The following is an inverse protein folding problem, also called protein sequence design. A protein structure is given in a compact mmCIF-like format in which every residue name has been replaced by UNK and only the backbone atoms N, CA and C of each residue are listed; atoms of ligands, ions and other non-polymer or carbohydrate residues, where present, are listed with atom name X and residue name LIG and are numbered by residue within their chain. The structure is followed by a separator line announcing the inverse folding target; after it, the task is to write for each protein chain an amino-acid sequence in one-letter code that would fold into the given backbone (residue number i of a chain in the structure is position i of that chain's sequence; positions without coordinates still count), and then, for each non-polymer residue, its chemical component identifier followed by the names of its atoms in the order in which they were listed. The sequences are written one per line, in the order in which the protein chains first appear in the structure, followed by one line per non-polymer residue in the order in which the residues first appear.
data_IF_198136594099
#
_entry.id   IF_198136594099
#
_cell.length_a   1.000
_cell.length_b   1.000
_cell.length_c   1.000
_cell.angle_alpha   90.00
_cell.angle_beta   90.00
_cell.angle_gamma   90.00
#
_symmetry.space_group_name_H-M   'P 1'
#
loop_
_entity.id
_entity.type
_entity.pdbx_description
1 polymer ?
#
# COMPACT_ATOMS: atom_id res chain seq x y z
N UNK A 1 -4.99 11.97 6.70
CA UNK A 1 -3.96 11.40 6.76
C UNK A 1 -4.08 10.40 5.87
N UNK A 2 -2.88 9.83 5.38
CA UNK A 2 -2.28 8.80 4.72
C UNK A 2 -2.88 7.62 5.46
N UNK A 3 -3.32 6.20 3.91
CA UNK A 3 -2.90 4.76 4.46
C UNK A 3 -1.77 4.35 4.99
N UNK A 4 -1.64 3.46 5.93
CA UNK A 4 -0.64 2.75 5.79
C UNK A 4 0.07 2.14 4.50
N UNK A 5 -0.57 1.61 3.75
CA UNK A 5 0.02 1.34 2.50
C UNK A 5 0.75 2.84 1.09
N UNK A 6 0.37 3.50 1.89
CA UNK A 6 0.81 4.85 1.21
C UNK A 6 2.12 5.29 1.94
N UNK A 7 1.72 5.25 3.36
CA UNK A 7 2.91 5.74 4.37
C UNK A 7 4.30 4.87 4.10
N UNK A 8 4.03 3.24 3.71
CA UNK A 8 4.76 2.38 3.11
C UNK A 8 5.60 2.45 1.80
N UNK A 9 5.02 3.24 0.87
CA UNK A 9 5.36 3.48 -0.44
C UNK A 9 6.73 4.71 -0.28
N UNK A 10 6.20 5.51 0.92
CA UNK A 10 6.87 7.18 0.79
C UNK A 10 8.15 7.08 1.56
N UNK A 11 7.48 5.23 2.97
CA UNK A 11 9.03 4.69 3.39
C UNK A 11 10.06 4.20 2.51
N UNK A 12 9.42 3.30 1.02
CA UNK A 12 10.20 2.63 0.40
C UNK A 12 11.05 3.47 -0.56
N UNK A 13 10.25 4.55 -1.11
CA UNK A 13 11.07 5.62 -2.21
C UNK A 13 12.33 6.49 -1.13
N UNK A 14 12.05 6.53 -0.40
CA UNK A 14 12.99 7.36 0.84
C UNK A 14 14.37 6.39 0.94
N UNK A 15 14.29 4.91 1.15
CA UNK A 15 15.01 4.03 1.17
C UNK A 15 15.79 3.59 -0.11
N UNK A 16 15.06 3.67 -1.90
CA UNK A 16 15.45 3.83 -2.69
C UNK A 16 16.16 4.87 -2.61
N UNK A 17 15.76 6.12 -2.62
CA UNK A 17 16.89 7.11 -2.86
C UNK A 17 18.46 7.12 -1.77
N UNK A 18 18.28 6.00 -0.81
CA UNK A 18 19.72 5.86 -0.81
C UNK A 18 20.48 4.19 -0.91
N UNK A 19 19.32 4.28 -1.42
CA UNK A 19 19.61 2.59 -2.36
C UNK A 19 20.71 3.28 -3.42
N UNK A 20 19.85 3.99 -4.47
CA UNK A 20 20.10 4.63 -5.23
C UNK A 20 21.59 5.46 -5.32
N UNK A 21 21.78 6.03 -4.30
CA UNK A 21 23.30 6.44 -3.36
C UNK A 21 24.30 6.05 -3.44
N UNK A 22 23.98 4.56 -3.31
CA UNK A 22 24.77 3.71 -2.41
C UNK A 22 25.03 2.90 -3.74
N UNK A 23 24.56 3.12 -4.67
CA UNK A 23 24.90 2.24 -6.08
C UNK A 23 24.19 0.64 -5.47
N UNK A 24 23.07 0.71 -5.05
CA UNK A 24 22.57 -1.09 -4.68
C UNK A 24 21.88 -1.09 -5.42
N UNK A 25 22.44 -1.19 -7.64
CA UNK A 25 21.93 -1.92 -8.16
C UNK A 25 21.61 -3.61 -8.18
N UNK A 26 20.39 -4.00 -8.81
CA UNK A 26 20.26 -5.35 -8.96
C UNK A 26 19.39 -5.42 -11.00
N UNK A 27 19.92 -6.55 -11.00
CA UNK A 27 19.38 -7.47 -12.57
C UNK A 27 17.87 -7.42 -12.35
N UNK A 28 16.72 -7.12 -13.43
CA UNK A 28 15.09 -7.20 -13.00
C UNK A 28 15.02 -8.64 -12.87
N UNK A 29 14.28 -9.18 -12.34
CA UNK A 29 13.55 -10.69 -12.02
C UNK A 29 13.30 -10.75 -13.59
N UNK A 30 13.31 -11.88 -13.92
CA UNK A 30 13.11 -12.57 -14.97
C UNK A 30 11.14 -12.34 -15.06
N UNK A 31 11.16 -13.13 -14.16
CA UNK A 31 9.43 -13.33 -14.02
C UNK A 31 8.98 -11.87 -13.62
N UNK A 32 9.69 -10.27 -13.60
CA UNK A 32 8.82 -9.62 -13.75
C UNK A 32 7.85 -8.91 -14.67
N UNK A 33 8.23 -9.40 -15.78
CA UNK A 33 6.44 -8.65 -16.43
C UNK A 33 5.86 -9.60 -16.56
N UNK A 34 5.92 -10.62 -15.97
CA UNK A 34 4.53 -11.83 -16.04
C UNK A 34 3.74 -11.18 -14.50
N UNK A 35 4.74 -10.88 -13.79
CA UNK A 35 4.26 -10.30 -12.43
C UNK A 35 3.45 -9.22 -12.11
N UNK A 36 4.02 -7.90 -13.11
CA UNK A 36 3.24 -6.81 -13.65
C UNK A 36 1.91 -6.97 -14.32
N UNK A 37 2.03 -8.08 -15.73
CA UNK A 37 0.47 -8.65 -16.01
C UNK A 37 -0.43 -8.73 -15.28
N UNK A 38 -0.16 -10.00 -14.31
CA UNK A 38 -1.00 -10.36 -13.69
C UNK A 38 -1.35 -9.33 -12.16
N UNK A 39 -0.68 -8.26 -12.11
CA UNK A 39 -1.15 -7.01 -11.10
C UNK A 39 -2.25 -6.39 -12.17
N UNK A 40 -1.68 -5.42 -13.01
CA UNK A 40 -2.39 -5.18 -14.07
C UNK A 40 -3.81 -5.40 -14.21
N UNK A 41 -3.85 -6.96 -14.60
CA UNK A 41 -5.12 -7.63 -14.53
C UNK A 41 -5.95 -7.38 -13.81
N UNK A 42 -5.66 -7.53 -12.42
CA UNK A 42 -6.26 -7.33 -11.17
C UNK A 42 -6.81 -6.29 -10.68
N UNK A 43 -6.19 -5.09 -11.24
CA UNK A 43 -6.19 -3.30 -10.99
C UNK A 43 -7.52 -3.15 -12.30
N UNK A 44 -7.23 -3.79 -13.37
CA UNK A 44 -8.32 -3.85 -14.49
C UNK A 44 -9.49 -4.28 -14.49
N UNK A 45 -9.42 -5.47 -13.68
CA UNK A 45 -10.85 -6.61 -13.10
C UNK A 45 -11.66 -5.65 -11.82
N UNK A 46 -10.85 -4.61 -11.13
CA UNK A 46 -10.95 -3.76 -10.23
C UNK A 46 -11.92 -2.81 -10.33
N UNK A 47 -11.12 -2.06 -11.13
CA UNK A 47 -11.51 -1.06 -12.28
C UNK A 47 -12.65 -1.18 -12.79
N UNK A 48 -13.42 -2.22 -13.54
CA UNK A 48 -14.41 -2.39 -14.22
C UNK A 48 -15.65 -2.74 -12.85
N UNK A 49 -15.12 -3.63 -11.81
CA UNK A 49 -16.26 -3.70 -11.04
C UNK A 49 -16.62 -2.41 -10.31
N UNK A 50 -15.39 -1.39 -9.76
CA UNK A 50 -15.93 -0.38 -9.66
C UNK A 50 -16.59 0.63 -10.07
N UNK A 51 -16.40 0.37 -11.30
CA UNK A 51 -17.45 0.90 -12.41
C UNK A 51 -18.87 0.43 -12.92
N UNK A 52 -18.94 -0.58 -12.54
CA UNK A 52 -20.12 -1.33 -12.65
C UNK A 52 -20.95 -1.15 -11.56
N UNK A 53 -20.75 -1.21 -10.28
CA UNK A 53 -20.88 -0.93 -8.99
C UNK A 53 -21.47 0.89 -9.17
N UNK A 54 -20.82 1.89 -9.84
CA UNK A 54 -21.32 3.32 -9.40
C UNK A 54 -22.86 3.31 -10.47
N UNK A 55 -22.74 2.45 -11.56
CA UNK A 55 -23.47 2.40 -12.58
C UNK A 55 -25.07 1.80 -11.88
N UNK A 56 -24.85 0.88 -11.55
CA UNK A 56 -25.85 -0.28 -10.55
C UNK A 56 -26.33 1.09 -9.45
N UNK A 57 -25.60 1.89 -8.38
CA UNK A 57 -25.62 2.38 -7.58
C UNK A 57 -26.78 3.56 -8.65
N UNK A 58 -26.13 4.24 -9.09
CA UNK A 58 -26.78 5.55 -10.11
C UNK A 58 -28.07 4.89 -10.47
N UNK A 59 -28.15 4.01 -11.45
CA UNK A 59 -29.17 3.22 -11.85
C UNK A 59 -30.42 3.17 -10.41
N UNK A 60 -30.32 2.69 -9.38
CA UNK A 60 -31.38 2.09 -7.71
C UNK A 60 -31.60 3.79 -7.77
N UNK A 61 -30.66 4.47 -7.85
CA UNK A 61 -31.18 5.83 -7.06
C UNK A 61 -32.13 6.37 -7.85
N UNK A 62 -32.27 6.23 -9.41
CA UNK A 62 -33.03 7.06 -10.07
C UNK A 62 -34.26 6.01 -9.79
N UNK A 63 -34.20 5.01 -10.00
CA UNK A 63 -35.62 3.75 -9.67
C UNK A 63 -36.29 4.64 -8.25
N UNK A 64 -35.31 4.25 -7.43
CA UNK A 64 -36.02 5.04 -5.97
C UNK A 64 -36.36 6.30 -5.81
N UNK A 65 -36.59 7.06 -6.93
CA UNK A 65 -37.29 8.70 -7.06
C UNK A 65 -38.56 8.23 -7.16
N UNK A 66 -38.52 7.49 -8.20
CA UNK A 66 -40.20 7.05 -8.68
C UNK A 66 -40.97 5.74 -7.56
N UNK A 67 -40.11 5.66 -6.50
CA UNK A 67 -40.72 4.42 -5.72
C UNK A 67 -40.43 4.14 -4.97
N UNK A 68 -41.27 4.41 -3.30
CA UNK A 68 -40.51 3.56 -1.68
C UNK A 68 -40.61 2.38 -1.49
N UNK A 69 -39.97 1.74 -2.42
CA UNK A 69 -39.66 0.09 -2.13
C UNK A 69 -38.60 0.42 -0.73
N UNK A 70 -38.84 0.32 0.21
CA UNK A 70 -37.75 -0.34 1.32
C UNK A 70 -36.49 -1.38 1.11
N UNK A 71 -37.34 -2.45 0.07
CA UNK A 71 -36.16 -3.64 -0.20
C UNK A 71 -35.13 -2.85 -0.85
N UNK A 72 -35.59 -1.99 -1.77
CA UNK A 72 -34.71 -1.23 -3.10
C UNK A 72 -33.42 -0.26 -2.17
N UNK A 73 -34.27 0.51 -1.22
CA UNK A 73 -33.32 1.05 -0.15
C UNK A 73 -32.10 0.59 0.35
N UNK A 74 -32.62 -0.63 0.83
CA UNK A 74 -31.96 -1.14 1.96
C UNK A 74 -30.70 -2.11 0.74
N UNK A 75 -31.12 -2.46 -0.36
CA UNK A 75 -29.68 -3.19 -1.34
C UNK A 75 -28.84 -1.76 -1.71
N UNK A 76 -29.91 -0.62 -1.72
CA UNK A 76 -29.01 0.62 -2.81
C UNK A 76 -28.23 1.01 -1.24
N UNK A 77 -28.06 1.23 -0.65
CA UNK A 77 -27.54 1.73 1.26
C UNK A 77 -26.26 0.06 1.05
N UNK A 78 -26.31 -0.99 0.74
CA UNK A 78 -25.43 -2.05 0.76
C UNK A 78 -24.37 -2.11 0.08
N UNK A 79 -25.08 -1.63 -1.10
CA UNK A 79 -23.69 -0.75 -2.34
C UNK A 79 -23.23 0.75 -2.42
N UNK A 80 -24.07 1.10 -1.73
CA UNK A 80 -23.26 2.29 -1.50
C UNK A 80 -21.88 1.96 -0.45
N UNK A 81 -22.27 1.28 0.66
CA UNK A 81 -20.71 0.88 1.95
C UNK A 81 -19.84 -0.07 1.23
N UNK A 82 -20.07 -1.07 0.33
CA UNK A 82 -19.22 -1.84 -0.35
C UNK A 82 -18.40 -0.96 -1.38
N UNK A 83 -18.78 0.05 -2.28
CA UNK A 83 -18.66 1.13 -2.87
C UNK A 83 -17.08 1.69 -2.73
N UNK A 84 -16.46 1.94 -1.28
CA UNK A 84 -15.56 2.65 -0.95
C UNK A 84 -14.40 1.54 -0.42
N UNK A 85 -14.92 0.23 0.39
CA UNK A 85 -14.06 -0.88 0.36
C UNK A 85 -13.45 -1.59 -1.24
N UNK A 86 -14.29 -1.25 -2.17
CA UNK A 86 -13.27 -1.71 -3.34
C UNK A 86 -12.40 -0.35 -3.84
N UNK A 87 -13.06 0.28 -4.11
CA UNK A 87 -11.63 1.65 -4.00
C UNK A 87 -10.72 2.30 -3.09
N UNK A 88 -10.59 0.91 -1.71
CA UNK A 88 -9.69 1.22 -0.65
C UNK A 88 -8.49 -0.29 -1.54
N UNK A 89 -9.57 -1.29 -2.16
CA UNK A 89 -8.57 -2.43 -2.54
C UNK A 89 -8.22 -2.34 -3.88
N UNK A 90 -8.59 -1.52 -4.26
CA UNK A 90 -7.94 -0.82 -6.60
C UNK A 90 -7.08 -0.02 -6.05
N UNK A 91 -6.95 0.92 -4.95
CA UNK A 91 -5.62 1.80 -4.71
C UNK A 91 -4.67 1.18 -4.08
N UNK A 92 -4.73 -0.01 -2.96
CA UNK A 92 -3.89 -0.57 -2.89
C UNK A 92 -2.98 -1.80 -3.69
N UNK A 93 -3.83 -2.17 -4.88
CA UNK A 93 -3.28 -2.69 -5.85
C UNK A 93 -2.09 -1.74 -6.80
N UNK A 94 -2.79 -0.67 -6.75
CA UNK A 94 -2.15 0.44 -7.58
C UNK A 94 -0.84 1.13 -6.78
N UNK A 95 -0.78 1.11 -5.47
CA UNK A 95 0.35 1.42 -4.72
C UNK A 95 1.62 0.05 -4.98
N UNK A 96 1.08 -0.61 -4.76
CA UNK A 96 1.31 -2.51 -4.93
C UNK A 96 2.29 -2.34 -6.47
N UNK A 97 1.54 -1.99 -7.48
CA UNK A 97 2.10 -1.86 -8.77
C UNK A 97 3.56 -0.84 -8.74
N UNK A 98 3.22 0.61 -8.34
CA UNK A 98 4.05 1.52 -8.32
C UNK A 98 5.04 1.07 -7.47
N UNK A 99 5.10 0.70 -6.47
CA UNK A 99 6.66 -0.21 -5.41
C UNK A 99 7.03 -0.88 -6.26
N UNK A 100 6.63 -1.69 -7.12
CA UNK A 100 7.71 -2.68 -7.78
C UNK A 100 7.79 -2.40 -8.85
N UNK A 101 7.37 -1.56 -10.05
CA UNK A 101 8.07 -1.05 -10.73
C UNK A 101 9.15 0.08 -10.34
N UNK A 102 9.26 0.76 -9.71
CA UNK A 102 10.09 2.49 -9.04
C UNK A 102 11.65 0.83 -8.50
N UNK A 103 11.23 0.07 -7.83
CA UNK A 103 12.52 -0.98 -7.40
C UNK A 103 12.70 -2.00 -8.42
N UNK A 104 12.20 -2.01 -9.61
CA UNK A 104 12.64 -2.99 -10.74
C UNK A 104 14.11 -3.40 -10.65
N UNK A 105 15.02 -2.32 -10.65
CA UNK A 105 16.27 -2.20 -10.30
C UNK A 105 16.82 -2.11 -8.95
N UNK A 106 16.79 -2.02 -8.37
CA UNK A 106 16.93 -1.59 -6.98
C UNK A 106 16.75 -2.37 -6.00
N UNK A 107 17.96 -2.60 -5.13
CA UNK A 107 18.03 -3.75 -4.45
C UNK A 107 17.91 -2.93 -2.71
N UNK A 108 16.41 -2.58 -2.22
CA UNK A 108 16.57 -2.20 -0.93
C UNK A 108 16.99 -2.57 0.34
N UNK A 109 17.70 -4.03 0.61
CA UNK A 109 17.60 -4.58 1.56
C UNK A 109 18.68 -4.48 1.85
N UNK A 110 19.76 -4.69 1.08
CA UNK A 110 21.18 -3.34 1.93
C UNK A 110 20.73 -2.14 2.98
N UNK A 111 20.83 -1.21 1.47
CA UNK A 111 20.57 -0.07 2.40
C UNK A 111 19.89 0.36 3.75
N UNK A 112 18.52 -1.01 3.70
CA UNK A 112 17.85 -0.79 4.96
C UNK A 112 18.29 -1.44 6.34
N UNK A 113 19.17 -2.44 5.84
CA UNK A 113 19.97 -3.08 6.78
C UNK A 113 21.30 -2.89 7.47
N UNK A 114 22.00 -2.14 6.66
CA UNK A 114 23.55 -1.47 6.86
C UNK A 114 24.09 -0.37 6.60
N UNK A 115 23.20 0.94 6.42
CA UNK A 115 23.18 1.85 5.65
C UNK A 115 22.21 2.64 6.59
N UNK A 116 21.07 2.55 6.76
CA UNK A 116 20.13 3.21 8.26
C UNK A 116 20.40 2.52 9.22
N UNK A 117 20.15 3.82 10.19
CA UNK A 117 19.82 3.27 11.76
C UNK A 117 18.63 3.08 11.67
N UNK A 118 18.69 1.55 12.35
CA UNK A 118 16.79 1.20 12.23
C UNK A 118 16.58 2.07 13.54
N UNK A 119 16.62 2.64 14.16
CA UNK A 119 16.66 4.30 15.33
C UNK A 119 15.49 5.11 14.39
N UNK A 120 15.76 5.85 13.39
CA UNK A 120 15.34 6.42 12.35
C UNK A 120 13.82 5.67 11.79
N UNK A 121 14.01 4.37 11.61
CA UNK A 121 12.80 3.53 10.78
C UNK A 121 11.83 2.95 12.25
N UNK A 122 12.39 2.96 13.04
CA UNK A 122 11.43 3.00 14.17
C UNK A 122 10.68 4.12 14.88
N UNK A 123 11.89 4.98 15.12
CA UNK A 123 11.03 6.45 15.42
C UNK A 123 9.74 6.87 14.41
N UNK A 124 10.06 6.92 12.81
CA UNK A 124 8.62 7.02 12.29
C UNK A 124 7.36 5.62 12.01
N UNK A 125 8.23 4.64 12.80
CA UNK A 125 6.81 3.96 12.70
C UNK A 125 5.88 4.28 13.67
N UNK A 126 6.57 4.61 15.07
CA UNK A 126 5.97 5.00 15.90
C UNK A 126 4.76 6.26 15.90
N UNK A 127 5.80 7.37 15.55
CA UNK A 127 5.61 8.87 15.12
C UNK A 127 3.76 8.63 14.10
N UNK A 128 4.08 7.63 13.54
CA UNK A 128 2.66 7.51 12.25
C UNK A 128 2.08 6.54 12.30
N UNK A 129 2.06 5.60 13.34
CA UNK A 129 1.02 4.40 13.78
C UNK A 129 1.13 3.53 12.80
N UNK A 130 2.56 3.00 12.02
CA UNK A 130 2.73 2.04 11.45
C UNK A 130 3.23 1.06 11.72
N UNK A 131 2.70 -0.19 11.58
CA UNK A 131 2.99 -1.45 12.27
C UNK A 131 4.58 -1.83 11.88
N UNK A 132 5.73 -2.58 13.07
CA UNK A 132 6.79 -2.13 12.63
C UNK A 132 7.11 -3.08 11.32
N UNK A 133 5.90 -4.44 11.87
CA UNK A 133 6.11 -5.48 11.20
C UNK A 133 6.09 -5.53 9.56
N UNK A 134 5.69 -4.04 9.11
CA UNK A 134 5.26 -3.69 7.51
C UNK A 134 6.29 -3.35 7.18
N UNK A 135 7.69 -2.89 7.90
CA UNK A 135 8.77 -2.27 7.89
C UNK A 135 9.83 -3.69 7.62
N UNK A 136 10.05 -4.00 8.84
CA UNK A 136 10.68 -5.07 9.30
C UNK A 136 10.20 -6.39 9.57
N UNK A 137 10.70 -7.47 8.65
CA UNK A 137 10.31 -9.29 9.27
C UNK A 137 10.63 -9.84 10.11
N UNK A 138 10.37 -10.81 10.63
CA UNK A 138 10.75 -11.28 11.83
C UNK A 138 11.90 -11.33 12.27
N UNK A 139 12.95 -12.10 11.64
CA UNK A 139 14.78 -12.20 11.47
C UNK A 139 15.09 -10.65 11.81
N UNK A 140 14.27 -9.76 10.92
CA UNK A 140 15.15 -8.42 10.86
C UNK A 140 15.20 -7.49 12.30
N UNK A 141 13.39 -7.51 13.21
CA UNK A 141 12.91 -7.40 14.19
C UNK A 141 13.70 -7.98 15.06
N UNK A 142 14.10 -9.30 15.44
CA UNK A 142 15.22 -9.66 15.74
C UNK A 142 16.68 -9.20 16.07
N UNK A 143 17.14 -8.73 14.79
CA UNK A 143 18.47 -8.01 14.54
C UNK A 143 18.25 -6.66 15.19
N UNK A 144 17.63 -6.01 15.42
CA UNK A 144 17.31 -4.43 15.55
C UNK A 144 16.21 -4.74 16.84
N UNK A 145 15.94 -5.59 17.44
CA UNK A 145 15.51 -4.76 19.01
C UNK A 145 16.29 -4.41 19.83
N UNK A 146 17.26 -3.92 20.14
CA UNK A 146 17.80 -2.94 20.54
C UNK A 146 17.39 -1.47 20.27
N UNK A 147 17.07 -1.81 18.86
CA UNK A 147 16.30 -0.25 18.47
C UNK A 147 14.75 -0.03 18.59
N UNK A 148 14.34 -0.96 18.56
CA UNK A 148 12.51 -1.17 18.56
C UNK A 148 12.24 -0.82 20.49
N UNK A 149 13.55 -1.56 21.19
CA UNK A 149 12.91 -1.38 22.51
C UNK A 149 13.46 0.37 22.89
N UNK A 150 14.68 0.88 22.47
CA UNK A 150 15.36 1.98 23.09
C UNK A 150 14.44 3.44 22.25
N UNK A 151 14.61 3.32 21.21
CA UNK A 151 13.87 4.73 20.45
C UNK A 151 12.35 5.04 20.68
N UNK A 152 12.51 6.36 20.91
CA UNK A 152 10.91 7.01 20.90
C UNK A 152 10.73 7.59 19.41
N UNK A 153 9.41 8.27 19.62
CA UNK A 153 8.38 8.92 18.32
C UNK A 153 9.27 10.34 17.67
N UNK A 154 10.29 11.19 18.75
CA UNK A 154 11.61 11.96 18.44
C UNK A 154 12.84 11.91 18.33
N UNK A 155 13.15 10.48 18.02
CA UNK A 155 14.80 10.30 18.12
C UNK A 155 15.29 11.20 16.61
N UNK A 156 16.04 11.54 16.69
CA UNK A 156 16.90 12.45 15.72
C UNK A 156 18.33 11.96 15.50
N UNK A 157 18.71 11.33 14.12
CA UNK A 157 20.31 10.82 13.85
C UNK A 157 21.16 11.87 14.27
#
# INVERSE_FOLDING_TARGET
DDTVNEKILSYNRANRAVAVLCNHQRTAPKTFDTQMSNLQAKITAKEEAILDAKKEIKKMKKELKGTSDSKLQKKLESKVKQLPKLEEQLKKLEIQATDKEENKEIALGTSKLNYLDPRISVSWCKKWGVPIEKVYNRTQREKFAWAIEMADETFVF
#
